data_IF_218464355107
#
_entry.id   IF_218464355107
#
_cell.length_a   1.000
_cell.length_b   1.000
_cell.length_c   1.000
_cell.angle_alpha   90.00
_cell.angle_beta   90.00
_cell.angle_gamma   90.00
#
_symmetry.space_group_name_H-M   'P 1'
#
loop_
_entity.id
_entity.type
_entity.pdbx_description
1 polymer ?
#
# COMPACT_ATOMS: atom_id res chain seq x y z
N UNK A 1 34.59 65.17 -9.66
CA UNK A 1 33.82 63.91 -10.34
C UNK A 1 33.51 63.08 -9.69
N UNK A 2 32.08 62.78 -9.28
CA UNK A 2 31.03 62.19 -8.55
C UNK A 2 30.94 60.67 -9.51
N UNK A 3 31.31 60.08 -8.61
CA UNK A 3 31.38 58.60 -9.30
C UNK A 3 29.73 57.84 -8.86
N UNK A 4 28.53 57.63 -9.25
CA UNK A 4 27.46 56.72 -8.75
C UNK A 4 27.37 54.81 -9.04
N UNK A 5 27.74 54.70 -8.06
CA UNK A 5 27.80 53.22 -7.95
C UNK A 5 25.98 52.62 -8.49
N UNK A 6 25.91 52.08 -9.30
CA UNK A 6 24.66 51.38 -9.43
C UNK A 6 25.00 49.84 -8.84
N UNK A 7 23.63 49.31 -7.82
CA UNK A 7 23.08 48.40 -7.60
C UNK A 7 22.16 47.37 -8.32
N UNK A 8 23.18 46.64 -8.78
CA UNK A 8 22.14 45.71 -9.52
C UNK A 8 21.90 44.24 -8.54
N UNK A 9 20.56 44.24 -8.25
CA UNK A 9 19.63 43.34 -8.18
C UNK A 9 19.65 42.47 -8.39
N UNK A 10 20.37 40.68 -8.28
CA UNK A 10 20.28 39.82 -8.55
C UNK A 10 18.81 39.17 -8.17
N UNK A 11 18.12 39.03 -8.87
CA UNK A 11 16.52 38.42 -8.63
C UNK A 11 17.28 36.62 -8.85
N UNK A 12 16.85 35.74 -7.65
CA UNK A 12 17.34 34.59 -7.49
C UNK A 12 15.28 34.31 -8.24
N UNK A 13 15.52 33.70 -9.07
CA UNK A 13 14.41 32.87 -9.53
C UNK A 13 14.38 31.56 -8.62
N UNK A 14 13.85 31.47 -7.22
CA UNK A 14 13.85 30.18 -7.11
C UNK A 14 12.59 28.92 -8.24
N UNK A 15 13.05 27.77 -8.37
CA UNK A 15 12.68 26.69 -9.13
C UNK A 15 10.96 26.85 -8.60
N UNK A 16 10.10 27.19 -9.41
CA UNK A 16 8.45 27.15 -8.99
C UNK A 16 8.56 25.34 -9.19
N UNK A 17 8.69 24.77 -7.74
CA UNK A 17 7.80 23.42 -7.96
C UNK A 17 6.77 23.02 -8.82
N UNK A 18 7.12 22.62 -10.07
CA UNK A 18 5.64 21.95 -10.95
C UNK A 18 4.75 21.76 -10.23
N UNK A 19 3.17 21.74 -9.96
CA UNK A 19 2.44 20.60 -9.55
C UNK A 19 1.94 19.73 -10.14
N UNK A 20 3.05 18.75 -9.89
CA UNK A 20 2.84 17.51 -9.91
C UNK A 20 1.57 16.99 -9.25
N UNK A 21 0.55 16.31 -10.20
CA UNK A 21 -0.29 15.34 -9.19
C UNK A 21 0.35 14.52 -8.05
N UNK A 22 -0.52 14.71 -7.06
CA UNK A 22 -0.65 13.72 -6.40
C UNK A 22 -0.35 12.48 -6.49
N UNK A 23 0.77 11.72 -6.40
CA UNK A 23 1.20 10.06 -6.97
C UNK A 23 -0.53 9.68 -5.92
N UNK A 24 -1.32 8.23 -6.74
CA UNK A 24 -2.34 8.09 -6.74
C UNK A 24 -2.03 7.08 -5.70
N UNK A 25 -2.71 6.49 -4.98
CA UNK A 25 -2.65 5.10 -3.81
C UNK A 25 -2.96 4.07 -5.44
N UNK A 26 -2.29 2.76 -4.61
CA UNK A 26 -2.20 1.53 -5.82
C UNK A 26 -2.83 0.30 -5.22
N UNK A 27 -2.62 0.33 -3.89
CA UNK A 27 -2.96 -0.81 -3.36
C UNK A 27 -2.86 -0.73 -1.95
N UNK A 28 -3.72 -1.88 -1.01
CA UNK A 28 -4.32 -2.43 0.17
C UNK A 28 -3.79 -3.78 0.39
N UNK A 29 -2.84 -4.15 1.51
CA UNK A 29 -2.64 -5.90 1.44
C UNK A 29 -2.71 -6.00 3.02
N UNK A 30 -2.78 -7.26 3.20
CA UNK A 30 -3.05 -7.41 4.33
C UNK A 30 -2.76 -8.88 4.49
N UNK A 31 -1.73 -9.40 5.67
CA UNK A 31 -0.69 -10.64 5.86
C UNK A 31 -2.57 -11.66 5.88
N UNK A 32 -3.87 -11.45 6.06
CA UNK A 32 -4.68 -12.22 6.51
C UNK A 32 -6.18 -11.64 6.44
N UNK A 33 -7.47 -11.89 5.99
CA UNK A 33 -8.18 -11.29 6.85
C UNK A 33 -9.77 -12.09 7.19
N UNK A 34 -10.50 -11.91 8.11
CA UNK A 34 -11.62 -12.53 8.04
C UNK A 34 -12.50 -13.21 7.20
N UNK A 35 -13.08 -14.39 6.86
CA UNK A 35 -13.42 -15.34 5.99
C UNK A 35 -13.09 -15.07 4.26
N UNK A 36 -12.03 -14.78 4.36
CA UNK A 36 -11.61 -14.58 2.30
C UNK A 36 -11.45 -15.89 1.97
N UNK A 37 -11.41 -17.05 2.88
CA UNK A 37 -11.89 -18.32 1.75
C UNK A 37 -13.46 -18.65 1.50
N UNK A 38 -14.13 -18.18 2.65
CA UNK A 38 -15.55 -18.57 2.28
C UNK A 38 -16.54 -17.28 1.51
N UNK A 39 -16.30 -15.35 1.97
CA UNK A 39 -16.69 -14.62 1.54
C UNK A 39 -15.80 -13.43 1.11
N UNK A 40 -14.80 -14.06 0.24
CA UNK A 40 -13.35 -12.76 0.15
C UNK A 40 -13.71 -11.23 -0.04
N UNK A 41 -15.04 -11.20 -0.55
CA UNK A 41 -15.10 -10.08 -0.63
C UNK A 41 -15.74 -8.78 0.17
N UNK A 42 -15.88 -9.81 1.50
CA UNK A 42 -16.28 -9.17 2.64
C UNK A 42 -15.79 -8.14 3.26
N UNK A 43 -14.67 -8.44 4.07
CA UNK A 43 -13.64 -7.82 4.57
C UNK A 43 -11.96 -7.93 4.34
N UNK A 44 -12.11 -7.85 2.63
CA UNK A 44 -10.76 -7.57 1.86
C UNK A 44 -10.11 -6.04 2.43
N UNK A 45 -9.00 -6.32 2.34
CA UNK A 45 -7.97 -4.94 2.36
C UNK A 45 -8.34 -3.81 1.80
N UNK A 46 -8.69 -3.93 0.64
CA UNK A 46 -9.27 -3.04 -0.09
C UNK A 46 -10.47 -1.94 0.12
N UNK A 47 -11.09 -2.72 1.15
CA UNK A 47 -12.28 -1.78 1.72
C UNK A 47 -11.75 -0.61 2.77
N UNK A 48 -10.38 -1.03 2.88
CA UNK A 48 -9.80 0.25 3.83
C UNK A 48 -9.38 1.90 3.53
N UNK A 49 -9.98 1.63 1.88
CA UNK A 49 -9.68 2.77 0.53
C UNK A 49 -10.79 3.60 0.04
N UNK A 50 -11.85 2.87 0.78
CA UNK A 50 -13.53 3.40 -0.40
C UNK A 50 -14.03 4.41 0.91
N UNK A 51 -13.63 5.02 1.65
CA UNK A 51 -14.13 5.50 1.83
C UNK A 51 -15.87 5.21 2.53
N UNK A 52 -16.08 3.94 2.42
CA UNK A 52 -17.60 3.82 3.04
C UNK A 52 -17.32 3.16 4.50
N UNK A 53 -18.07 3.79 5.00
CA UNK A 53 -18.92 3.26 6.77
C UNK A 53 -19.38 1.83 6.42
N UNK A 54 -19.73 1.27 5.26
CA UNK A 54 -20.34 -0.09 5.68
C UNK A 54 -19.91 -1.21 4.87
N UNK A 55 -18.26 -0.71 4.94
CA UNK A 55 -17.16 -2.26 4.88
C UNK A 55 -15.70 -1.88 5.52
N UNK A 56 -15.66 -3.15 5.62
CA UNK A 56 -14.21 -2.39 6.67
C UNK A 56 -13.46 -3.64 5.77
N UNK A 57 -12.31 -4.09 6.75
CA UNK A 57 -11.70 -5.02 6.82
C UNK A 57 -11.33 -5.52 8.48
N UNK A 58 -11.19 -6.94 8.55
CA UNK A 58 -10.99 -7.60 9.55
C UNK A 58 -9.98 -8.31 9.68
N UNK A 59 -8.67 -8.57 10.78
CA UNK A 59 -7.68 -9.32 11.04
C UNK A 59 -8.54 -10.95 10.96
N UNK A 60 -7.32 -11.74 10.43
CA UNK A 60 -7.84 -13.23 10.34
C UNK A 60 -8.45 -14.14 11.73
N UNK A 61 -8.00 -13.63 12.80
CA UNK A 61 -8.26 -13.56 13.88
C UNK A 61 -8.39 -12.46 15.02
N UNK A 62 -8.89 -13.40 16.85
CA UNK A 62 -9.16 -12.04 17.31
C UNK A 62 -7.31 -11.66 18.09
N UNK A 63 -6.47 -11.86 18.21
CA UNK A 63 -4.79 -11.44 18.03
C UNK A 63 -4.77 -10.93 17.08
N UNK A 64 -4.87 -9.48 17.24
CA UNK A 64 -4.04 -8.94 15.88
C UNK A 64 -2.62 -8.19 15.66
N UNK A 65 -1.83 -8.91 16.79
CA UNK A 65 -0.41 -8.49 16.55
C UNK A 65 0.65 -9.05 15.26
N UNK A 66 0.19 -10.14 14.94
CA UNK A 66 0.43 -11.11 14.18
C UNK A 66 -0.25 -10.22 12.15
N UNK A 67 -0.94 -9.02 12.66
CA UNK A 67 -1.61 -8.68 11.54
C UNK A 67 -0.89 -7.51 10.96
N UNK A 68 -0.13 -7.48 9.69
CA UNK A 68 0.20 -6.21 8.98
C UNK A 68 -0.58 -5.62 7.69
N UNK A 69 -0.98 -4.14 8.06
CA UNK A 69 -1.55 -3.67 6.34
C UNK A 69 -0.37 -3.17 6.08
N UNK A 70 -0.27 -3.13 4.88
CA UNK A 70 0.46 -2.79 3.83
C UNK A 70 -0.22 -1.44 2.36
N UNK A 71 0.26 -0.51 2.23
CA UNK A 71 -0.31 0.44 1.87
C UNK A 71 1.14 0.89 0.34
N UNK A 72 0.48 0.94 -0.55
CA UNK A 72 1.29 1.29 -1.50
C UNK A 72 0.64 2.47 -2.67
N UNK A 73 1.61 3.43 -3.15
CA UNK A 73 1.37 4.49 -3.82
C UNK A 73 1.92 4.27 -5.26
N UNK A 74 1.22 4.84 -6.46
CA UNK A 74 2.27 4.66 -7.55
C UNK A 74 3.87 5.26 -7.35
N UNK A 75 3.98 5.91 -6.46
CA UNK A 75 5.04 7.34 -6.49
C UNK A 75 4.85 7.46 -4.75
N UNK A 76 6.36 8.21 -4.41
CA UNK A 76 6.79 8.94 -3.21
C UNK A 76 5.64 9.92 -2.77
N UNK A 77 5.13 9.44 -1.44
CA UNK A 77 3.85 11.03 -1.49
C UNK A 77 4.47 11.34 0.41
N UNK A 78 4.17 12.38 0.76
CA UNK A 78 4.15 13.07 1.79
C UNK A 78 2.37 12.93 2.65
N UNK A 79 2.47 11.93 3.78
CA UNK A 79 1.25 12.12 4.51
C UNK A 79 1.51 12.57 5.48
N UNK A 80 0.72 14.04 5.83
CA UNK A 80 0.51 14.94 7.05
C UNK A 80 -0.27 14.41 7.58
N UNK A 81 -1.44 14.03 7.07
CA UNK A 81 -2.70 13.12 8.48
C UNK A 81 -3.57 12.18 8.07
N UNK A 82 -3.89 11.10 8.58
CA UNK A 82 -4.41 10.19 8.29
C UNK A 82 -5.79 10.34 9.48
N UNK A 83 -6.68 10.04 8.51
CA UNK A 83 -8.24 9.52 9.07
C UNK A 83 -8.31 7.90 9.46
N UNK A 84 -8.57 7.69 10.37
CA UNK A 84 -8.89 5.86 10.79
C UNK A 84 -10.35 6.20 11.43
N UNK A 85 -11.15 4.89 11.21
CA UNK A 85 -12.13 5.06 11.48
C UNK A 85 -11.91 3.03 12.10
N UNK A 86 -11.92 3.18 13.21
CA UNK A 86 -11.68 1.92 14.26
C UNK A 86 -12.90 1.02 14.00
N UNK A 87 -12.94 -0.74 14.30
CA UNK A 87 -13.87 -1.00 14.50
C UNK A 87 -14.59 -1.16 12.72
N UNK A 88 -16.14 -2.46 13.00
CA UNK A 88 -16.68 -2.25 11.86
C UNK A 88 -17.80 -1.26 12.16
N UNK A 89 -18.03 -0.87 11.03
CA UNK A 89 -18.52 0.91 11.20
C UNK A 89 -20.00 0.66 10.92
N UNK A 90 -20.42 -0.93 10.26
CA UNK A 90 -21.79 -1.17 9.39
C UNK A 90 -22.97 -0.14 10.62
N UNK A 91 -23.19 -0.96 11.70
CA UNK A 91 -24.11 -0.18 12.24
C UNK A 91 -23.43 -0.22 13.91
N UNK A 92 -24.17 0.00 14.87
CA UNK A 92 -23.94 0.35 16.14
C UNK A 92 -23.74 -0.58 16.47
N UNK A 93 -24.58 -2.10 16.47
CA UNK A 93 -24.48 -3.16 17.03
C UNK A 93 -23.11 -3.96 16.43
N UNK A 94 -23.19 -3.64 15.14
CA UNK A 94 -21.83 -4.67 14.58
C UNK A 94 -20.32 -3.95 15.09
N UNK A 95 -20.67 -2.86 15.34
CA UNK A 95 -19.65 -2.20 16.06
C UNK A 95 -18.85 -2.73 17.20
N UNK A 96 -19.92 -3.09 18.49
CA UNK A 96 -19.64 -3.92 19.36
C UNK A 96 -19.43 -5.21 18.91
N UNK A 97 -19.93 -5.88 18.69
CA UNK A 97 -19.53 -7.09 18.18
C UNK A 97 -18.18 -7.35 17.67
N UNK A 98 -17.70 -6.33 17.40
CA UNK A 98 -16.31 -6.60 16.65
C UNK A 98 -15.15 -5.79 17.64
N UNK A 99 -13.97 -6.28 17.38
CA UNK A 99 -12.62 -5.91 17.85
C UNK A 99 -12.14 -5.14 17.74
N UNK A 100 -11.94 -3.40 18.07
CA UNK A 100 -11.83 -2.26 17.72
C UNK A 100 -10.15 -1.90 18.31
N UNK A 101 -9.11 -1.47 17.03
CA UNK A 101 -8.10 -1.10 17.19
C UNK A 101 -8.27 0.13 18.14
N UNK A 102 -6.96 -0.10 19.24
CA UNK A 102 -6.69 1.35 20.02
C UNK A 102 -5.71 1.55 19.90
N UNK A 103 -4.60 0.91 19.99
CA UNK A 103 -3.40 1.62 19.38
C UNK A 103 -2.43 1.30 18.11
N UNK A 104 -1.90 1.74 16.97
CA UNK A 104 -1.27 1.73 15.92
C UNK A 104 -0.04 1.69 16.02
N UNK A 105 0.71 1.49 14.78
CA UNK A 105 2.01 1.68 14.60
C UNK A 105 1.90 2.29 13.47
N UNK A 106 1.88 3.24 12.32
CA UNK A 106 2.13 3.49 11.01
C UNK A 106 3.39 4.37 10.50
N UNK A 107 4.54 3.12 10.18
CA UNK A 107 5.57 3.24 9.87
C UNK A 107 5.76 3.46 7.91
N UNK A 108 6.65 4.58 8.00
CA UNK A 108 7.30 5.01 6.85
C UNK A 108 8.21 4.47 6.12
N UNK A 109 9.16 4.60 4.84
CA UNK A 109 10.71 4.01 5.42
C UNK A 109 11.48 4.05 6.10
N UNK A 110 11.29 5.49 6.68
CA UNK A 110 12.81 5.96 7.64
C UNK A 110 12.00 6.37 8.96
N UNK A 111 10.61 6.60 9.26
CA UNK A 111 9.72 7.36 10.41
C UNK A 111 8.72 6.57 10.82
N UNK A 112 8.48 6.13 11.93
CA UNK A 112 7.34 5.70 12.26
C UNK A 112 6.59 6.56 13.40
N UNK A 113 5.19 6.40 13.05
CA UNK A 113 4.40 7.33 14.22
C UNK A 113 3.20 6.49 14.91
N UNK A 114 3.30 6.27 16.68
CA UNK A 114 2.39 5.46 17.04
C UNK A 114 1.04 6.54 17.35
N UNK A 115 -0.16 6.00 17.10
CA UNK A 115 -1.62 6.69 17.00
C UNK A 115 -2.52 5.47 18.07
N UNK A 116 -3.19 6.43 18.59
CA UNK A 116 -4.10 6.00 19.98
C UNK A 116 -5.13 6.43 19.16
N UNK A 117 -5.98 5.42 19.09
CA UNK A 117 -7.73 5.69 18.53
C UNK A 117 -8.48 5.58 20.54
N UNK A 118 -9.40 6.96 20.18
CA UNK A 118 -10.88 6.41 21.23
C UNK A 118 -11.91 5.32 20.42
N UNK A 119 -12.38 4.89 21.69
CA UNK A 119 -13.32 3.62 21.11
C UNK A 119 -14.70 4.47 20.97
N UNK A 120 -14.96 5.13 18.99
CA UNK A 120 -16.26 5.59 19.42
C UNK A 120 -16.17 5.83 17.05
N UNK A 121 -17.13 5.45 16.79
CA UNK A 121 -17.83 5.89 15.76
C UNK A 121 -17.48 6.81 15.04
N UNK A 122 -17.10 6.35 13.63
CA UNK A 122 -16.20 7.81 13.25
C UNK A 122 -15.03 8.02 12.39
N UNK A 123 -14.72 8.33 11.36
CA UNK A 123 -12.88 8.72 11.51
C UNK A 123 -12.44 9.85 12.34
N UNK A 124 -11.24 9.60 12.75
CA UNK A 124 -10.37 10.22 13.96
C UNK A 124 -9.32 10.57 13.00
N UNK A 125 -8.53 11.88 13.15
CA UNK A 125 -7.99 12.66 12.18
C UNK A 125 -6.62 12.77 13.17
N UNK A 126 -5.87 12.23 12.67
CA UNK A 126 -4.53 12.09 13.22
C UNK A 126 -3.34 13.19 12.33
N UNK A 127 -2.88 14.53 12.59
CA UNK A 127 -1.84 14.41 12.47
C UNK A 127 -0.59 14.23 12.76
N UNK A 128 0.06 13.72 11.71
CA UNK A 128 1.50 13.54 11.48
C UNK A 128 2.76 14.12 11.32
N UNK A 129 3.67 14.42 12.78
CA UNK A 129 4.10 15.48 12.66
C UNK A 129 5.44 14.89 13.51
N UNK A 130 6.87 14.21 12.55
CA UNK A 130 7.04 15.08 11.08
C UNK A 130 6.05 14.06 10.27
N UNK A 131 5.65 14.70 9.03
CA UNK A 131 4.95 13.90 7.84
C UNK A 131 5.97 13.23 7.52
N UNK A 132 4.76 11.94 7.25
CA UNK A 132 5.57 10.32 6.64
C UNK A 132 5.99 10.50 5.53
N UNK A 133 7.15 10.09 4.74
CA UNK A 133 7.28 10.09 3.32
C UNK A 133 7.99 8.76 2.51
N UNK A 134 7.12 8.07 1.49
CA UNK A 134 7.47 7.46 0.84
C UNK A 134 6.49 6.64 0.19
N UNK A 135 6.89 5.57 -0.64
CA UNK A 135 5.82 4.65 -2.00
C UNK A 135 4.98 3.86 -1.24
N UNK A 136 5.26 3.62 0.26
CA UNK A 136 4.81 2.30 0.72
C UNK A 136 4.50 2.59 2.01
N UNK A 137 3.66 2.05 2.93
CA UNK A 137 3.34 2.69 4.62
C UNK A 137 2.97 0.97 4.82
N UNK A 138 3.48 1.02 6.19
CA UNK A 138 2.78 -0.28 6.96
C UNK A 138 1.94 0.10 8.47
N UNK A 139 1.08 -0.30 8.65
CA UNK A 139 0.20 -0.16 9.76
C UNK A 139 -0.34 -1.20 10.19
N UNK A 140 0.97 -1.67 11.95
CA UNK A 140 0.29 -2.51 12.63
C UNK A 140 -0.60 -2.34 13.83
N UNK A 141 -1.43 -3.24 14.17
CA UNK A 141 -2.07 -3.02 15.14
C UNK A 141 -1.18 -3.80 16.55
N UNK A 142 -1.38 -2.67 17.64
CA UNK A 142 -0.26 -2.70 18.83
C UNK A 142 -1.20 -3.07 20.36
N UNK A 143 -2.36 -2.61 20.11
CA UNK A 143 -3.59 -2.98 21.16
C UNK A 143 -5.01 -2.89 20.63
N UNK A 144 -6.13 -3.06 21.16
CA UNK A 144 -7.69 -3.28 21.08
C UNK A 144 -8.16 -2.89 21.86
N UNK A 145 -9.25 -2.18 22.02
CA UNK A 145 -10.58 -2.24 22.87
C UNK A 145 -11.41 -3.75 22.63
N UNK A 146 -12.55 -4.60 23.47
CA UNK A 146 -12.56 -5.82 23.63
C UNK A 146 -13.79 -5.68 22.94
N UNK A 147 -14.35 -6.73 21.90
CA UNK A 147 -15.72 -6.98 21.62
C UNK A 147 -16.42 -7.61 22.73
N UNK A 148 -17.91 -7.42 22.29
CA UNK A 148 -18.41 -8.62 23.29
C UNK A 148 -18.41 -10.43 23.27
N UNK A 149 -17.74 -10.62 22.30
CA UNK A 149 -17.43 -11.91 21.39
C UNK A 149 -15.80 -12.07 21.81
N UNK A 150 -14.97 -12.54 22.49
CA UNK A 150 -13.37 -12.40 22.57
C UNK A 150 -13.09 -12.52 21.81
N UNK A 151 -13.57 -13.73 20.82
CA UNK A 151 -12.92 -14.55 19.61
C UNK A 151 -13.43 -13.31 18.45
N UNK A 152 -13.98 -12.63 18.55
CA UNK A 152 -14.08 -11.58 17.34
C UNK A 152 -13.10 -10.60 16.98
N UNK A 153 -12.54 -10.23 15.73
CA UNK A 153 -11.05 -10.37 15.11
C UNK A 153 -11.46 -8.62 15.50
N UNK A 154 -10.54 -8.23 15.49
CA UNK A 154 -10.45 -6.60 15.11
C UNK A 154 -10.58 -6.30 13.45
N UNK A 155 -11.80 -5.18 13.84
CA UNK A 155 -11.67 -4.68 12.15
C UNK A 155 -11.20 -2.94 11.98
N UNK A 156 -11.27 -2.69 11.01
CA UNK A 156 -10.82 -1.33 10.50
C UNK A 156 -12.02 -1.15 9.43
N UNK A 157 -12.70 0.13 9.62
CA UNK A 157 -13.33 0.24 8.38
C UNK A 157 -12.88 1.56 7.59
N UNK A 158 -11.85 2.32 7.63
CA UNK A 158 -11.21 2.78 6.99
C UNK A 158 -9.80 3.62 7.04
N UNK A 159 -9.05 3.78 6.09
CA UNK A 159 -8.19 4.74 6.38
C UNK A 159 -7.66 5.38 4.99
N UNK A 160 -7.90 6.60 5.49
CA UNK A 160 -7.78 8.38 4.64
C UNK A 160 -6.68 8.49 4.99
N UNK A 161 -5.64 8.87 3.97
CA UNK A 161 -4.67 9.21 4.20
C UNK A 161 -4.44 10.61 3.51
N UNK A 162 -3.82 11.69 4.19
CA UNK A 162 -3.95 13.47 3.38
C UNK A 162 -2.50 13.66 3.44
N UNK A 163 -2.45 14.80 2.50
CA UNK A 163 -1.31 15.20 1.69
C UNK A 163 -1.86 16.72 1.57
N UNK A 164 -1.22 17.92 2.39
CA UNK A 164 -1.57 19.09 1.91
C UNK A 164 -2.81 19.65 2.14
N UNK A 165 -3.59 19.04 2.72
CA UNK A 165 -5.07 18.99 3.43
C UNK A 165 -6.23 18.01 2.45
N UNK A 166 -5.52 17.51 1.55
CA UNK A 166 -5.82 16.58 0.39
C UNK A 166 -6.50 15.31 0.23
N UNK A 167 -7.32 14.48 0.61
CA UNK A 167 -7.28 13.07 1.03
C UNK A 167 -6.75 12.49 -0.53
N UNK A 168 -6.04 11.34 -0.20
CA UNK A 168 -5.09 10.44 -1.45
C UNK A 168 -6.15 9.18 -2.05
N UNK A 169 -7.15 8.76 -0.75
CA UNK A 169 -8.14 8.06 -1.03
C UNK A 169 -9.54 8.27 -1.00
N UNK A 170 -10.68 7.53 -0.99
CA UNK A 170 -12.13 7.45 -0.40
C UNK A 170 -12.82 7.41 -1.55
N UNK A 171 -14.69 8.08 -1.49
CA UNK A 171 -15.68 7.59 -2.25
C UNK A 171 -15.12 7.00 -3.62
N UNK A 172 -14.56 7.95 -4.07
CA UNK A 172 -14.75 8.42 -5.75
C UNK A 172 -13.68 6.95 -5.95
N UNK A 173 -12.61 6.25 -5.31
CA UNK A 173 -12.38 4.78 -5.86
C UNK A 173 -12.76 3.89 -5.68
N UNK A 174 -14.23 3.72 -5.15
CA UNK A 174 -15.76 3.01 -4.90
C UNK A 174 -15.80 2.00 -6.17
N UNK A 175 -15.81 2.72 -7.41
CA UNK A 175 -15.86 1.75 -8.85
C UNK A 175 -14.53 1.12 -9.22
N UNK A 176 -13.52 1.68 -8.45
CA UNK A 176 -12.19 0.93 -8.86
C UNK A 176 -11.68 -0.13 -7.63
N UNK A 177 -12.20 -0.27 -6.81
CA UNK A 177 -11.87 -1.44 -5.67
C UNK A 177 -12.38 -2.67 -5.48
N UNK A 178 -13.09 -2.77 -6.60
CA UNK A 178 -13.96 -4.33 -7.04
C UNK A 178 -12.87 -5.25 -6.42
N UNK A 179 -13.25 -6.16 -5.81
CA UNK A 179 -12.69 -7.58 -5.92
C UNK A 179 -12.79 -8.52 -6.61
N UNK A 180 -11.14 -8.61 -7.49
CA UNK A 180 -11.15 -9.92 -8.37
C UNK A 180 -10.41 -10.58 -7.93
N UNK A 181 -10.27 -11.40 -8.63
CA UNK A 181 -10.27 -12.98 -7.70
C UNK A 181 -8.66 -13.49 -8.20
N UNK A 182 -8.71 -13.05 -9.12
CA UNK A 182 -6.96 -13.31 -10.15
C UNK A 182 -5.98 -12.02 -9.84
N UNK A 183 -6.62 -10.72 -9.61
CA UNK A 183 -6.06 -9.56 -9.30
C UNK A 183 -5.14 -9.63 -8.01
N UNK A 184 -6.53 -9.80 -7.21
CA UNK A 184 -6.60 -9.76 -5.62
C UNK A 184 -5.04 -10.51 -4.93
N UNK A 185 -4.73 -11.33 -5.64
CA UNK A 185 -3.18 -12.28 -5.11
C UNK A 185 -2.51 -11.09 -5.53
N UNK A 186 -2.25 -10.72 -6.72
CA UNK A 186 -1.35 -10.32 -7.02
C UNK A 186 -0.75 -8.59 -6.59
N UNK A 187 -2.10 -8.30 -6.48
CA UNK A 187 -1.68 -6.75 -5.88
C UNK A 187 -0.84 -6.39 -4.46
N UNK A 188 0.15 -5.63 -4.97
CA UNK A 188 1.60 -5.30 -3.79
C UNK A 188 2.74 -5.08 -4.66
N UNK A 189 3.94 -4.53 -3.60
CA UNK A 189 4.56 -4.71 -4.39
C UNK A 189 5.36 -5.85 -4.14
N UNK A 190 5.96 -6.79 -5.00
CA UNK A 190 6.76 -8.14 -4.85
C UNK A 190 8.55 -7.25 -4.89
N UNK A 191 9.37 -8.28 -4.58
CA UNK A 191 10.75 -7.79 -4.32
C UNK A 191 11.90 -8.54 -4.68
N UNK A 192 12.63 -8.55 -5.42
CA UNK A 192 13.77 -9.41 -6.51
C UNK A 192 15.17 -9.37 -5.80
N UNK A 193 15.63 -9.84 -6.05
CA UNK A 193 17.36 -9.65 -6.05
C UNK A 193 17.62 -10.59 -4.40
N UNK A 194 18.78 -9.64 -3.98
CA UNK A 194 19.06 -11.00 -2.34
C UNK A 194 18.19 -10.55 -1.20
N UNK A 195 17.86 -11.50 -0.10
CA UNK A 195 17.03 -11.00 0.88
C UNK A 195 18.20 -9.82 1.99
N UNK A 196 17.41 -9.17 2.54
CA UNK A 196 17.36 -7.91 3.08
C UNK A 196 18.11 -6.79 1.91
N UNK A 197 18.72 -7.38 1.02
CA UNK A 197 18.79 -5.74 -0.10
C UNK A 197 17.97 -5.94 -1.39
N UNK A 198 16.67 -6.09 -1.84
CA UNK A 198 16.05 -6.03 -2.93
C UNK A 198 16.92 -5.21 -3.73
N UNK A 199 17.20 -5.09 -5.24
CA UNK A 199 17.68 -4.26 -6.08
C UNK A 199 16.28 -4.22 -7.05
N UNK A 200 15.20 -5.26 -7.05
CA UNK A 200 13.90 -5.18 -8.12
C UNK A 200 12.97 -4.79 -7.47
N UNK A 201 11.90 -4.39 -8.01
CA UNK A 201 10.56 -3.81 -7.04
C UNK A 201 9.84 -4.09 -8.50
N UNK A 202 8.41 -4.90 -8.51
CA UNK A 202 7.36 -5.41 -9.10
C UNK A 202 6.23 -5.30 -8.21
N UNK A 203 5.79 -4.08 -8.64
CA UNK A 203 4.33 -3.52 -7.82
C UNK A 203 3.36 -3.38 -9.13
N UNK A 204 2.17 -4.60 -8.53
CA UNK A 204 0.92 -4.18 -9.19
C UNK A 204 -0.33 -3.70 -8.14
N UNK A 205 -1.02 -2.65 -9.04
CA UNK A 205 -2.21 -1.78 -8.82
C UNK A 205 -3.37 -2.59 -9.20
N UNK A 206 -4.27 -2.04 -8.38
CA UNK A 206 -5.81 -2.23 -8.02
C UNK A 206 -6.10 -1.82 -9.45
N UNK A 207 -5.80 -1.31 -10.19
CA UNK A 207 -6.33 -0.18 -11.50
C UNK A 207 -5.90 -0.54 -12.88
N UNK A 208 -5.29 -1.82 -12.42
CA UNK A 208 -5.04 -2.93 -13.89
C UNK A 208 -3.39 -2.06 -14.21
N UNK A 209 -2.33 -1.54 -13.61
CA UNK A 209 -1.55 -0.93 -13.95
C UNK A 209 -0.60 -1.51 -13.18
N UNK A 210 0.57 -1.59 -13.77
CA UNK A 210 1.78 -2.24 -12.64
C UNK A 210 3.12 -1.11 -12.93
N UNK A 211 4.20 -1.16 -12.08
CA UNK A 211 5.25 -0.60 -11.96
C UNK A 211 6.47 -1.77 -11.71
N UNK A 212 7.46 -1.81 -13.17
CA UNK A 212 8.65 -2.25 -11.76
C UNK A 212 9.82 -1.43 -12.06
N UNK A 213 10.41 -1.47 -10.88
CA UNK A 213 11.96 -0.59 -10.58
C UNK A 213 13.04 -1.70 -10.82
N UNK A 214 14.31 -1.45 -11.60
CA UNK A 214 15.33 -1.94 -10.82
C UNK A 214 16.19 -0.91 -10.26
N UNK A 215 17.05 -0.93 -9.33
CA UNK A 215 17.86 -0.16 -8.46
C UNK A 215 18.94 -0.84 -8.26
N UNK A 216 19.96 -0.61 -8.90
CA UNK A 216 21.47 -1.51 -8.69
C UNK A 216 22.36 -0.89 -7.85
N UNK A 217 22.78 -1.46 -6.61
CA UNK A 217 23.68 -1.38 -5.34
C UNK A 217 24.96 -0.72 -6.56
N UNK A 218 25.30 -1.22 -7.57
CA UNK A 218 26.19 -0.46 -8.09
C UNK A 218 26.19 0.71 -8.93
N UNK A 219 26.74 1.71 -8.46
CA UNK A 219 27.11 3.07 -9.19
C UNK A 219 27.23 2.87 -10.68
N UNK A 220 28.09 1.46 -11.23
CA UNK A 220 28.11 1.40 -12.50
C UNK A 220 27.19 0.73 -13.52
N UNK A 221 26.42 0.07 -13.06
CA UNK A 221 25.10 -0.68 -13.28
C UNK A 221 23.93 0.59 -13.81
N UNK A 222 23.67 0.69 -14.50
CA UNK A 222 21.88 1.13 -15.09
C UNK A 222 21.12 1.09 -14.16
N UNK A 223 20.41 1.81 -13.26
CA UNK A 223 18.68 1.32 -13.20
C UNK A 223 17.95 1.08 -14.57
N UNK A 224 16.55 0.60 -13.97
CA UNK A 224 15.49 0.63 -15.14
C UNK A 224 14.59 1.29 -14.44
N UNK A 225 13.27 1.94 -14.91
CA UNK A 225 11.89 1.80 -14.63
C UNK A 225 11.39 1.60 -15.88
N UNK A 226 9.97 1.05 -15.41
CA UNK A 226 9.10 0.90 -16.45
C UNK A 226 7.72 0.77 -15.99
N UNK A 227 6.21 1.30 -16.83
CA UNK A 227 5.07 0.81 -16.12
C UNK A 227 4.47 0.87 -17.32
N UNK A 228 3.38 -0.25 -17.00
CA UNK A 228 2.48 -0.17 -17.83
C UNK A 228 1.33 -1.11 -17.16
N UNK A 229 -0.11 -1.77 -18.43
CA UNK A 229 -1.03 -2.17 -18.26
C UNK A 229 -0.67 -3.79 -18.15
N UNK A 230 -1.62 -4.42 -17.13
CA UNK A 230 -1.95 -5.40 -16.53
C UNK A 230 -3.18 -6.39 -16.86
N UNK A 231 -3.15 -7.70 -17.39
CA UNK A 231 -4.61 -8.37 -17.00
C UNK A 231 -4.58 -9.81 -16.61
N UNK A 232 -4.84 -10.00 -15.82
CA UNK A 232 -4.73 -11.40 -14.91
C UNK A 232 -6.26 -12.08 -14.92
N UNK A 233 -5.88 -13.70 -15.41
CA UNK A 233 -7.16 -14.41 -15.60
C UNK A 233 -6.67 -15.83 -15.29
N UNK A 234 -6.89 -16.58 -14.01
CA UNK A 234 -6.40 -17.85 -13.45
C UNK A 234 -4.99 -17.74 -12.81
N UNK A 235 -3.87 -18.59 -13.44
CA UNK A 235 -2.70 -18.63 -13.77
C UNK A 235 -2.08 -17.60 -15.18
N UNK A 236 -2.83 -17.29 -16.04
CA UNK A 236 -2.21 -15.85 -16.98
C UNK A 236 -1.98 -14.77 -16.52
N UNK A 237 -0.72 -14.07 -16.63
CA UNK A 237 -0.91 -12.49 -16.84
C UNK A 237 -0.40 -12.31 -17.94
N UNK A 238 -0.93 -11.22 -18.52
CA UNK A 238 -0.59 -10.14 -19.52
C UNK A 238 0.06 -9.00 -18.79
N UNK A 239 1.24 -8.39 -19.27
CA UNK A 239 1.33 -7.43 -19.72
C UNK A 239 2.09 -6.45 -20.80
N UNK A 240 1.44 -4.99 -20.66
CA UNK A 240 1.43 -4.30 -21.56
C UNK A 240 3.22 -3.57 -21.27
N UNK A 241 4.30 -3.79 -21.88
CA UNK A 241 5.55 -3.43 -21.44
C UNK A 241 5.90 -2.92 -22.81
N UNK A 242 6.62 -1.17 -22.28
CA UNK A 242 7.39 -0.40 -23.43
C UNK A 242 8.17 -1.03 -24.06
N UNK A 243 8.00 -0.73 -25.36
CA UNK A 243 8.84 -1.15 -26.48
C UNK A 243 9.18 -2.57 -26.86
N UNK A 244 8.30 -3.21 -26.21
CA UNK A 244 8.07 -4.88 -26.66
C UNK A 244 6.68 -4.92 -26.84
N UNK A 245 5.67 -4.38 -26.74
CA UNK A 245 4.10 -4.77 -26.49
C UNK A 245 3.74 -5.78 -25.49
N UNK A 246 2.91 -5.98 -25.90
CA UNK A 246 1.92 -7.16 -25.51
C UNK A 246 2.53 -8.51 -25.41
N UNK A 247 3.12 -8.67 -24.15
CA UNK A 247 3.49 -9.99 -23.76
C UNK A 247 2.58 -10.78 -22.83
N UNK A 248 2.65 -12.26 -22.66
CA UNK A 248 1.93 -13.26 -21.75
C UNK A 248 3.10 -13.98 -21.01
N UNK A 249 2.76 -14.25 -19.81
CA UNK A 249 3.35 -14.78 -18.59
C UNK A 249 2.45 -16.21 -17.82
N UNK A 250 2.81 -16.96 -17.35
CA UNK A 250 2.31 -17.87 -16.75
C UNK A 250 2.85 -17.36 -15.27
N UNK A 251 2.32 -17.15 -14.27
CA UNK A 251 1.86 -16.84 -12.75
C UNK A 251 2.05 -18.13 -11.99
N UNK A 252 3.82 -18.39 -11.35
CA UNK A 252 4.00 -19.30 -10.14
C UNK A 252 3.75 -18.43 -9.08
N UNK A 253 3.28 -19.31 -8.28
CA UNK A 253 2.45 -18.58 -6.60
C UNK A 253 3.18 -19.60 -5.94
N UNK A 254 3.73 -19.63 -4.71
CA UNK A 254 4.09 -20.43 -3.83
C UNK A 254 4.32 -20.11 -2.40
N UNK A 255 4.60 -20.60 -1.47
CA UNK A 255 5.26 -20.13 0.01
C UNK A 255 6.32 -20.62 -0.05
N UNK A 256 7.12 -19.89 1.06
CA UNK A 256 8.51 -19.86 1.28
C UNK A 256 8.86 -19.54 2.58
N UNK A 257 10.10 -19.11 3.07
CA UNK A 257 10.68 -19.03 4.19
C UNK A 257 11.68 -18.16 4.04
N UNK A 258 11.80 -16.76 4.80
CA UNK A 258 12.76 -16.09 4.64
C UNK A 258 14.36 -16.72 5.32
N UNK A 259 15.10 -16.09 5.42
CA UNK A 259 16.36 -16.11 6.23
C UNK A 259 16.17 -16.41 7.47
N UNK A 260 15.01 -15.19 7.90
CA UNK A 260 14.75 -15.29 8.97
C UNK A 260 14.03 -16.05 9.57
N UNK A 261 13.28 -17.06 8.59
CA UNK A 261 12.29 -17.87 9.34
C UNK A 261 10.86 -17.65 9.06
N UNK A 262 11.20 -16.47 8.50
CA UNK A 262 9.47 -16.06 8.58
C UNK A 262 8.46 -16.48 7.54
N UNK A 263 7.32 -17.18 7.25
CA UNK A 263 6.68 -17.21 5.85
C UNK A 263 6.58 -16.22 5.02
N UNK A 264 6.78 -16.11 3.67
CA UNK A 264 7.29 -15.13 2.39
C UNK A 264 6.22 -16.16 1.47
N UNK A 265 5.37 -15.31 0.41
CA UNK A 265 4.63 -15.39 -0.38
C UNK A 265 6.10 -15.12 -1.70
N UNK A 266 5.70 -16.23 -2.77
CA UNK A 266 6.78 -15.91 -3.87
C UNK A 266 6.02 -15.34 -5.38
N UNK A 267 6.83 -14.92 -6.26
CA UNK A 267 5.90 -14.75 -6.98
C UNK A 267 7.31 -15.18 -8.20
N UNK A 268 7.21 -16.24 -9.62
CA UNK A 268 7.74 -15.98 -10.59
C UNK A 268 6.74 -16.06 -11.97
N UNK A 269 7.44 -15.59 -12.98
CA UNK A 269 6.36 -15.13 -14.10
C UNK A 269 7.20 -15.76 -15.17
N UNK A 270 6.86 -16.59 -15.43
CA UNK A 270 7.58 -17.30 -16.54
C UNK A 270 6.65 -17.27 -18.36
N UNK A 271 7.92 -17.08 -18.79
CA UNK A 271 7.01 -16.37 -20.59
C UNK A 271 7.81 -15.62 -21.26
N UNK A 272 7.13 -15.08 -22.40
CA UNK A 272 8.60 -14.19 -23.23
C UNK A 272 8.23 -12.73 -22.54
N UNK A 273 9.24 -12.43 -21.56
CA UNK A 273 9.37 -11.25 -20.42
C UNK A 273 10.45 -10.46 -21.09
N UNK A 274 10.63 -9.27 -20.21
CA UNK A 274 12.13 -8.75 -20.29
C UNK A 274 12.69 -9.92 -19.54
N UNK A 275 14.10 -9.68 -19.66
CA UNK A 275 14.93 -10.35 -18.68
C UNK A 275 14.98 -10.34 -17.21
N UNK A 276 14.80 -8.61 -16.87
CA UNK A 276 14.52 -7.83 -15.76
C UNK A 276 13.25 -9.08 -14.71
N UNK A 277 12.60 -9.04 -15.22
CA UNK A 277 11.23 -9.66 -15.42
C UNK A 277 11.22 -11.07 -14.41
N UNK A 278 12.07 -11.82 -15.24
CA UNK A 278 12.61 -13.11 -15.02
C UNK A 278 13.16 -13.72 -13.88
N UNK A 279 12.80 -13.01 -12.97
CA UNK A 279 13.49 -13.48 -11.51
C UNK A 279 12.29 -13.84 -10.39
N UNK A 280 12.42 -14.49 -9.30
CA UNK A 280 11.86 -14.84 -8.33
C UNK A 280 11.56 -13.59 -7.62
N UNK A 281 10.65 -13.18 -7.27
CA UNK A 281 10.22 -12.54 -6.28
C UNK A 281 9.29 -12.60 -4.97
N UNK A 282 9.72 -12.12 -3.72
CA UNK A 282 9.01 -12.51 -2.92
C UNK A 282 8.02 -11.19 -1.99
N UNK A 283 7.01 -11.40 -1.46
CA UNK A 283 6.58 -10.07 -0.52
C UNK A 283 7.20 -9.66 0.95
N UNK A 284 7.20 -8.96 1.46
CA UNK A 284 7.17 -8.31 2.91
C UNK A 284 6.11 -8.75 3.85
N UNK A 285 4.73 -9.34 3.55
CA UNK A 285 4.02 -9.23 4.36
C UNK A 285 4.03 -10.44 5.71
#
# INVERSE_FOLDING_TARGET
MRATAAAFGLLLLAPGFANGATPAIGYAQATGYFKKDSRPTLYQPLNLLDGREATAWCSSSADPLNELLTFGFKGPVKIDEVRIYTGNGFDEQTFKEFSRARKLLLKGPSTAQSITLADQRGQQAVVLNPPLQGAQFTLQIQDQFPADDPEAPVCLTDVVFYADGRALNGPWLTRSLKYDRAQAPLLGTWFGGSEGAPDKFLSFYFDNTYRFTYEPWDPGMKGEVFEGEYDATGSRLTLVVPKKGKVTARIHRGTGKSESGQALRTLTLEGDLPAALKTRFRDRL
#
